data_IF_153377618030
#
_entry.id   IF_153377618030
#
_cell.length_a   1.000
_cell.length_b   1.000
_cell.length_c   1.000
_cell.angle_alpha   90.00
_cell.angle_beta   90.00
_cell.angle_gamma   90.00
#
_symmetry.space_group_name_H-M   'P 1'
#
loop_
_entity.id
_entity.type
_entity.pdbx_description
1 polymer ?
#
# COMPACT_ATOMS: atom_id res chain seq x y z
N UNK A 1 9.26 -50.87 -33.36
CA UNK A 1 7.59 -50.40 -33.15
C UNK A 1 7.67 -50.43 -31.57
N UNK A 2 8.65 -50.80 -30.64
CA UNK A 2 8.93 -50.35 -29.38
C UNK A 2 9.34 -49.14 -28.73
N UNK A 3 10.07 -48.80 -29.54
CA UNK A 3 10.71 -47.59 -29.22
C UNK A 3 9.51 -45.76 -29.13
N UNK A 4 8.96 -45.85 -30.45
CA UNK A 4 7.53 -45.08 -30.69
C UNK A 4 6.62 -45.02 -29.70
N UNK A 5 5.90 -46.49 -28.76
CA UNK A 5 5.07 -46.50 -27.67
C UNK A 5 6.18 -45.85 -26.55
N UNK A 6 7.16 -45.66 -26.48
CA UNK A 6 7.84 -45.43 -25.20
C UNK A 6 7.68 -43.85 -25.43
N UNK A 7 8.45 -43.55 -26.40
CA UNK A 7 8.07 -41.92 -26.23
C UNK A 7 6.85 -41.00 -26.38
N UNK A 8 5.58 -41.58 -26.55
CA UNK A 8 4.47 -41.25 -26.73
C UNK A 8 3.78 -41.59 -25.32
N UNK A 9 4.44 -42.77 -24.37
CA UNK A 9 3.73 -42.50 -23.27
C UNK A 9 4.99 -41.98 -22.03
N UNK A 10 5.83 -41.32 -23.05
CA UNK A 10 6.42 -40.00 -21.74
C UNK A 10 6.10 -39.04 -21.93
N UNK A 11 5.55 -38.49 -23.37
CA UNK A 11 5.31 -37.63 -23.80
C UNK A 11 3.89 -37.30 -23.05
N UNK A 12 2.81 -38.59 -22.87
CA UNK A 12 1.27 -38.46 -22.08
C UNK A 12 1.93 -38.22 -20.76
N UNK A 13 2.44 -38.65 -20.46
CA UNK A 13 3.07 -38.61 -19.02
C UNK A 13 3.40 -36.73 -18.94
N UNK A 14 4.24 -36.86 -19.68
CA UNK A 14 4.89 -35.13 -19.29
C UNK A 14 3.67 -34.20 -19.50
N UNK A 15 2.70 -33.98 -20.32
CA UNK A 15 1.49 -33.48 -20.78
C UNK A 15 0.32 -33.87 -19.13
N UNK A 16 0.57 -35.17 -18.87
CA UNK A 16 -0.65 -35.46 -17.47
C UNK A 16 0.34 -34.03 -16.49
N UNK A 17 0.97 -34.54 -16.30
CA UNK A 17 2.31 -33.55 -15.06
C UNK A 17 1.82 -32.40 -15.34
N UNK A 18 2.13 -32.13 -16.52
CA UNK A 18 1.60 -30.51 -16.66
C UNK A 18 0.43 -29.82 -16.64
N UNK A 19 -0.76 -30.54 -16.83
CA UNK A 19 -1.90 -30.56 -16.98
C UNK A 19 -2.53 -30.30 -15.45
N UNK A 20 -1.82 -30.91 -14.21
CA UNK A 20 -1.79 -30.92 -12.97
C UNK A 20 -0.75 -29.77 -12.43
N UNK A 21 -0.09 -29.67 -12.79
CA UNK A 21 0.68 -28.43 -12.00
C UNK A 21 -0.57 -26.91 -12.39
N UNK A 22 -1.04 -27.11 -13.88
CA UNK A 22 -1.98 -25.83 -13.95
C UNK A 22 -3.10 -25.59 -13.52
N UNK A 23 -3.65 -26.89 -13.62
CA UNK A 23 -4.69 -26.76 -12.33
C UNK A 23 -4.33 -26.28 -11.06
N UNK A 24 -2.96 -26.73 -10.66
CA UNK A 24 -3.03 -25.82 -9.12
C UNK A 24 -2.30 -24.82 -9.39
N UNK A 25 -2.09 -23.99 -10.25
CA UNK A 25 -1.61 -22.57 -10.16
C UNK A 25 -3.07 -22.01 -10.87
N UNK A 26 -4.08 -22.75 -11.21
CA UNK A 26 -5.38 -21.86 -11.16
C UNK A 26 -6.05 -21.84 -10.15
N UNK A 27 -6.28 -22.49 -9.08
CA UNK A 27 -6.65 -23.19 -7.96
C UNK A 27 -5.79 -22.02 -6.64
N UNK A 28 -4.74 -21.74 -7.19
CA UNK A 28 -3.95 -21.06 -6.16
C UNK A 28 -4.36 -19.78 -6.38
N UNK A 29 -4.51 -18.82 -7.78
CA UNK A 29 -4.83 -17.54 -8.15
C UNK A 29 -6.24 -17.46 -7.97
N UNK A 30 -6.97 -18.49 -8.01
CA UNK A 30 -8.87 -18.09 -8.02
C UNK A 30 -8.59 -18.03 -6.48
N UNK A 31 -8.20 -18.65 -5.84
CA UNK A 31 -7.92 -18.79 -3.84
C UNK A 31 -7.52 -17.30 -3.75
N UNK A 32 -6.29 -16.89 -4.16
CA UNK A 32 -5.36 -15.06 -3.92
C UNK A 32 -6.54 -14.31 -4.00
N UNK A 33 -7.50 -14.55 -5.39
CA UNK A 33 -8.29 -13.38 -5.71
C UNK A 33 -9.48 -13.55 -4.56
N UNK A 34 -10.05 -14.70 -4.45
CA UNK A 34 -10.96 -14.85 -3.42
C UNK A 34 -10.60 -14.05 -1.83
N UNK A 35 -9.48 -14.18 -1.25
CA UNK A 35 -8.95 -13.64 -0.11
C UNK A 35 -8.84 -12.17 -0.45
N UNK A 36 -8.58 -11.64 -1.00
CA UNK A 36 -8.14 -10.32 -1.49
C UNK A 36 -9.64 -9.51 -1.84
N UNK A 37 -10.63 -10.09 -2.74
CA UNK A 37 -11.82 -9.75 -2.68
C UNK A 37 -12.86 -9.52 -1.45
N UNK A 38 -12.17 -10.66 -0.51
CA UNK A 38 -12.92 -10.75 0.78
C UNK A 38 -12.51 -9.39 1.54
N UNK A 39 -10.94 -9.27 1.82
CA UNK A 39 -10.28 -7.99 2.38
C UNK A 39 -10.78 -6.49 2.10
N UNK A 40 -10.66 -7.12 0.67
CA UNK A 40 -11.25 -5.42 0.24
C UNK A 40 -12.46 -4.95 0.47
N UNK A 41 -13.56 -6.08 0.94
CA UNK A 41 -14.90 -5.97 1.14
C UNK A 41 -15.29 -5.52 2.78
N UNK A 42 -14.16 -5.77 3.38
CA UNK A 42 -13.77 -5.39 4.84
C UNK A 42 -13.65 -3.58 4.81
N UNK A 43 -13.24 -3.35 4.16
CA UNK A 43 -12.54 -1.96 3.90
C UNK A 43 -14.28 -1.04 3.55
N UNK A 44 -15.10 -0.49 4.80
CA UNK A 44 -15.80 0.03 4.20
C UNK A 44 -16.14 1.47 4.69
N UNK A 45 -15.54 2.05 6.03
CA UNK A 45 -15.01 3.07 5.91
C UNK A 45 -13.72 4.07 4.98
N UNK A 46 -13.58 5.17 5.07
CA UNK A 46 -12.72 6.04 4.52
C UNK A 46 -12.07 7.33 5.42
N UNK A 47 -10.74 7.96 5.37
CA UNK A 47 -10.54 8.19 6.32
C UNK A 47 -9.18 9.20 5.07
N UNK A 48 -8.34 10.11 5.41
CA UNK A 48 -7.24 10.58 5.14
C UNK A 48 -6.17 10.13 5.55
N UNK A 49 -5.18 9.51 4.63
CA UNK A 49 -3.93 9.03 5.11
C UNK A 49 -2.35 10.18 4.90
N UNK A 50 -1.65 10.22 5.42
CA UNK A 50 -0.38 10.88 5.08
C UNK A 50 0.64 10.21 4.68
N UNK A 51 1.16 10.03 3.18
CA UNK A 51 2.11 9.22 3.32
C UNK A 51 3.58 9.69 3.57
N UNK A 52 4.40 9.31 4.01
CA UNK A 52 5.70 9.73 5.05
C UNK A 52 7.00 9.52 4.47
N UNK A 53 7.01 7.90 4.34
CA UNK A 53 8.56 7.51 3.34
C UNK A 53 8.32 6.42 2.76
N UNK A 54 9.34 6.36 1.58
CA UNK A 54 9.81 4.80 1.61
C UNK A 54 10.75 3.94 2.16
N UNK A 55 10.54 2.59 2.50
CA UNK A 55 11.58 1.95 2.32
C UNK A 55 11.70 0.55 2.10
N UNK A 56 12.98 0.07 1.65
CA UNK A 56 13.17 -1.03 0.89
C UNK A 56 13.44 -2.39 2.08
N UNK A 57 12.91 -3.12 1.60
CA UNK A 57 12.89 -4.24 2.63
C UNK A 57 12.48 -5.59 1.85
N UNK A 58 13.02 -6.89 2.17
CA UNK A 58 12.50 -8.13 1.32
C UNK A 58 12.25 -8.06 0.03
N UNK A 59 13.35 -7.44 -0.78
CA UNK A 59 13.37 -6.82 -2.45
C UNK A 59 11.99 -6.04 -2.90
N UNK A 60 11.16 -5.58 -1.73
CA UNK A 60 10.10 -4.90 -2.07
C UNK A 60 10.49 -3.28 -1.46
N UNK A 61 10.30 -2.40 -2.34
CA UNK A 61 9.93 -1.13 -1.81
C UNK A 61 8.33 -0.81 -1.13
N UNK A 62 8.70 -0.43 0.56
CA UNK A 62 6.95 -0.50 1.01
C UNK A 62 6.85 1.30 1.39
N UNK A 63 5.97 1.20 0.87
CA UNK A 63 5.79 3.12 1.20
C UNK A 63 4.54 2.76 2.84
N UNK A 64 5.35 3.78 3.80
CA UNK A 64 5.05 3.97 5.24
C UNK A 64 4.22 5.12 4.68
N UNK A 65 3.11 4.88 5.37
CA UNK A 65 2.06 6.15 6.00
C UNK A 65 0.69 5.77 7.25
N UNK A 66 0.39 7.06 7.21
CA UNK A 66 -0.57 7.06 9.18
C UNK A 66 -1.68 7.93 8.80
N UNK A 67 -2.56 7.19 8.98
CA UNK A 67 -3.80 8.36 9.39
C UNK A 67 -4.22 8.35 10.86
N UNK A 68 -5.29 8.60 11.44
CA UNK A 68 -5.82 8.73 12.45
C UNK A 68 -7.30 8.15 13.40
N UNK A 69 -7.22 7.34 14.13
CA UNK A 69 -8.75 7.25 14.07
C UNK A 69 -8.11 6.85 16.15
N UNK A 70 -8.96 7.52 16.49
CA UNK A 70 -8.74 7.63 18.00
C UNK A 70 -7.52 7.42 18.95
N UNK A 71 -6.38 7.80 17.86
CA UNK A 71 -4.87 7.69 17.73
C UNK A 71 -4.59 7.44 16.52
N UNK A 72 -3.34 7.08 16.46
CA UNK A 72 -1.88 7.51 15.44
C UNK A 72 -2.17 5.85 14.94
N UNK A 73 -2.12 5.88 13.46
CA UNK A 73 -2.72 3.89 13.27
C UNK A 73 -0.88 4.42 11.73
N UNK A 74 -0.13 3.72 12.13
CA UNK A 74 0.97 3.38 11.27
C UNK A 74 0.73 1.80 10.34
N UNK A 75 1.22 2.40 8.97
CA UNK A 75 0.60 1.27 8.46
C UNK A 75 1.86 1.16 6.85
N UNK A 76 1.62 0.14 6.11
CA UNK A 76 2.41 0.06 5.13
C UNK A 76 1.49 -0.77 4.16
N UNK A 77 2.36 0.07 2.89
CA UNK A 77 1.74 -0.90 1.33
C UNK A 77 3.07 -0.86 0.41
N UNK A 78 3.05 -2.37 0.03
CA UNK A 78 4.10 -2.50 -1.09
C UNK A 78 3.79 -1.55 -2.44
N UNK A 79 4.58 -0.97 -2.96
CA UNK A 79 4.89 -0.22 -4.22
C UNK A 79 5.81 -0.49 -5.26
N UNK A 80 5.63 -0.58 -6.37
CA UNK A 80 6.69 -0.81 -7.68
C UNK A 80 8.14 0.38 -7.52
N UNK A 81 9.02 0.19 -7.07
CA UNK A 81 10.05 1.10 -7.26
C UNK A 81 10.28 1.91 -5.83
N UNK A 82 11.21 3.52 -6.04
CA UNK A 82 10.79 4.13 -4.76
C UNK A 82 10.52 5.32 -5.96
N UNK A 83 9.02 5.34 -5.92
CA UNK A 83 8.54 6.41 -6.61
C UNK A 83 8.57 8.05 -5.18
N UNK A 84 9.31 8.77 -5.23
CA UNK A 84 9.75 9.92 -4.26
C UNK A 84 8.21 10.97 -4.61
N UNK A 85 7.66 10.67 -6.11
CA UNK A 85 6.64 11.69 -5.94
C UNK A 85 5.47 10.81 -4.86
N UNK A 86 5.35 9.96 -4.38
CA UNK A 86 4.17 9.38 -3.45
C UNK A 86 4.65 9.88 -2.28
N UNK A 87 5.83 10.98 -1.83
CA UNK A 87 5.95 10.87 -0.28
C UNK A 87 5.04 12.84 0.04
N UNK A 88 4.96 12.60 1.26
CA UNK A 88 4.58 13.72 1.62
C UNK A 88 3.13 14.47 1.15
N UNK A 89 2.46 13.61 0.53
CA UNK A 89 1.08 13.59 -0.26
C UNK A 89 0.01 13.20 0.55
N UNK A 90 -1.42 13.46 0.67
CA UNK A 90 -2.19 12.98 1.32
C UNK A 90 -2.90 12.46 0.04
N UNK A 91 -3.67 10.94 0.68
CA UNK A 91 -4.62 9.89 -0.02
C UNK A 91 -5.52 9.33 0.69
N UNK A 92 -6.52 8.81 0.23
CA UNK A 92 -7.92 8.16 0.83
C UNK A 92 -6.88 6.85 1.38
N UNK A 93 -7.50 6.65 2.53
CA UNK A 93 -7.18 5.22 3.08
C UNK A 93 -8.62 4.53 3.34
N UNK A 94 -8.69 3.58 3.12
CA UNK A 94 -9.85 2.34 2.91
C UNK A 94 -9.59 1.84 4.52
N UNK A 95 -10.23 1.30 5.38
CA UNK A 95 -10.05 1.16 6.57
C UNK A 95 -11.36 -0.13 6.95
N UNK A 96 -11.12 -0.97 7.78
CA UNK A 96 -12.24 -1.84 8.29
C UNK A 96 -12.43 -0.89 9.43
N UNK A 97 -13.25 -0.89 9.95
CA UNK A 97 -14.10 -0.26 11.23
C UNK A 97 -13.87 -0.89 12.80
N UNK A 98 -13.95 -1.88 12.41
CA UNK A 98 -13.79 -3.09 13.57
C UNK A 98 -12.47 -3.61 13.92
N UNK A 99 -11.30 -3.34 13.17
CA UNK A 99 -10.05 -3.76 12.82
C UNK A 99 -9.08 -2.59 12.44
N UNK A 100 -8.92 -1.14 12.37
CA UNK A 100 -8.56 -0.34 11.89
C UNK A 100 -7.20 -0.57 11.18
N UNK A 101 -6.38 -1.73 11.74
CA UNK A 101 -4.84 -1.98 11.21
C UNK A 101 -5.28 -3.17 9.59
N UNK A 102 -6.26 -3.53 9.81
CA UNK A 102 -6.67 -3.73 8.40
C UNK A 102 -7.02 -2.66 7.42
N UNK A 103 -6.36 -2.28 6.54
CA UNK A 103 -6.50 -0.90 5.77
C UNK A 103 -5.33 -1.11 4.40
N UNK A 104 -6.14 0.23 3.68
CA UNK A 104 -5.29 -0.06 1.94
C UNK A 104 -5.21 1.42 2.02
N UNK A 105 -3.95 2.16 1.36
CA UNK A 105 -4.21 3.19 0.77
C UNK A 105 -4.10 3.33 -0.69
N UNK A 106 -5.01 4.37 -1.24
CA UNK A 106 -5.53 4.53 -2.68
C UNK A 106 -4.68 5.49 -3.16
N UNK A 107 -3.58 4.79 -3.56
CA UNK A 107 -2.29 5.69 -4.20
C UNK A 107 -2.94 6.49 -5.60
N UNK A 108 -4.16 5.72 -6.34
CA UNK A 108 -4.26 6.56 -7.27
C UNK A 108 -5.37 7.82 -7.03
N UNK A 109 -5.72 7.81 -6.34
CA UNK A 109 -6.45 8.83 -5.70
C UNK A 109 -5.88 10.28 -4.69
N UNK A 110 -4.65 10.54 -5.23
CA UNK A 110 -3.91 12.10 -4.68
C UNK A 110 -5.34 12.79 -4.06
N UNK A 111 -4.97 13.13 -2.74
CA UNK A 111 -5.87 13.89 -2.21
C UNK A 111 -5.10 15.50 -1.96
N UNK A 112 -5.84 16.56 -2.35
CA UNK A 112 -5.48 18.11 -2.14
C UNK A 112 -6.50 19.05 -0.63
N UNK A 113 -7.25 17.87 0.59
CA UNK A 113 -7.23 18.56 1.24
C UNK A 113 -7.41 19.68 1.94
N UNK A 114 -8.21 20.11 2.20
CA UNK A 114 -8.71 21.78 3.21
C UNK A 114 -8.32 21.34 4.42
N UNK A 115 -7.75 22.49 5.20
CA UNK A 115 -7.39 22.23 6.51
C UNK A 115 -8.33 21.76 7.64
N UNK A 116 -9.69 22.15 7.16
CA UNK A 116 -10.77 21.62 7.91
C UNK A 116 -10.83 20.44 7.51
N UNK A 117 -10.84 19.55 6.45
CA UNK A 117 -10.83 18.13 6.10
C UNK A 117 -9.92 17.48 7.06
N UNK A 118 -8.41 18.57 7.15
CA UNK A 118 -7.41 17.81 7.84
C UNK A 118 -7.94 17.93 9.18
N UNK A 119 -7.93 18.67 9.91
CA UNK A 119 -8.38 18.56 11.10
C UNK A 119 -9.48 17.50 11.88
N UNK A 120 -10.60 17.35 10.90
CA UNK A 120 -11.63 16.37 11.17
C UNK A 120 -10.92 14.94 10.89
N UNK A 121 -10.19 14.86 10.02
CA UNK A 121 -9.43 13.37 9.70
C UNK A 121 -8.21 13.38 11.03
N UNK A 122 -8.19 14.09 12.26
CA UNK A 122 -7.57 14.20 12.72
C UNK A 122 -5.87 14.89 13.44
N UNK A 123 -5.83 15.32 11.92
CA UNK A 123 -4.49 15.73 11.96
C UNK A 123 -4.71 17.45 12.42
N UNK A 124 -3.11 17.61 12.79
CA UNK A 124 -2.70 18.69 13.38
C UNK A 124 -1.61 19.55 12.79
N UNK A 125 -1.67 20.97 12.96
CA UNK A 125 -1.10 22.15 12.51
C UNK A 125 -0.06 22.46 13.10
N UNK A 126 1.18 22.27 13.09
CA UNK A 126 2.55 22.31 13.80
C UNK A 126 3.62 23.33 13.47
N UNK A 127 3.50 24.19 14.08
CA UNK A 127 4.50 25.53 13.55
C UNK A 127 5.93 25.03 14.06
N UNK A 128 6.94 25.64 13.48
CA UNK A 128 8.42 25.23 13.45
C UNK A 128 8.86 26.20 12.88
N UNK A 129 10.31 26.55 13.62
CA UNK A 129 11.04 27.65 13.24
C UNK A 129 12.34 27.39 12.61
N UNK A 130 12.99 27.94 11.47
CA UNK A 130 14.18 28.04 10.76
C UNK A 130 14.93 29.66 11.41
N UNK A 131 16.36 29.37 11.67
CA UNK A 131 17.10 30.45 12.07
C UNK A 131 17.70 30.68 10.51
N UNK A 132 17.29 32.00 9.94
CA UNK A 132 17.99 32.60 8.80
C UNK A 132 18.71 33.22 9.18
N UNK A 133 20.48 32.44 9.28
CA UNK A 133 21.67 33.25 9.73
C UNK A 133 22.24 34.17 8.55
N UNK A 134 21.40 34.21 7.57
CA UNK A 134 22.19 34.67 6.01
C UNK A 134 21.95 36.05 5.76
N UNK A 135 20.57 36.21 5.65
CA UNK A 135 19.86 37.24 5.42
C UNK A 135 19.12 38.46 6.25
N UNK A 136 18.54 37.71 6.85
CA UNK A 136 17.52 37.93 8.06
C UNK A 136 18.00 38.17 9.77
N UNK A 137 18.57 37.54 10.34
CA UNK A 137 19.27 37.08 11.59
C UNK A 137 18.20 36.88 11.94
N UNK A 138 17.06 36.10 11.99
CA UNK A 138 15.77 36.03 12.28
C UNK A 138 15.45 34.54 12.29
N UNK A 139 14.23 34.28 13.06
CA UNK A 139 13.52 32.87 13.24
C UNK A 139 12.47 32.62 12.49
N UNK A 140 12.16 32.26 10.92
CA UNK A 140 11.34 32.42 10.30
C UNK A 140 10.56 31.14 10.44
N UNK A 141 9.11 32.24 10.36
CA UNK A 141 8.19 30.44 10.83
C UNK A 141 7.50 29.60 9.84
N UNK A 142 7.44 28.58 10.19
CA UNK A 142 6.88 27.84 9.02
C UNK A 142 6.35 26.98 9.38
N UNK A 143 5.11 26.09 8.60
CA UNK A 143 4.16 24.96 9.56
C UNK A 143 3.97 23.85 8.46
N UNK A 144 4.03 22.33 8.92
CA UNK A 144 3.40 21.54 8.65
C UNK A 144 2.48 20.68 9.31
N UNK A 145 2.08 19.96 8.61
CA UNK A 145 0.84 19.03 9.07
C UNK A 145 1.33 17.87 9.51
N UNK A 146 0.90 17.26 10.43
CA UNK A 146 1.41 15.80 11.74
C UNK A 146 0.19 15.10 12.05
#
# INVERSE_FOLDING_TARGET
MAESKSELRSNLGRIVVFSIVMTLLFFIIRHSNVEHEKFKKRLTEETIGFATRTEYANKTTHLKYYFYLNGKILSETKIDGSDETLINKFYKVKYNPNNPEENEIVLDEKLEPDSISLVKAGFTKTKYYIYDAGVTCKYIEHSKWK
#
